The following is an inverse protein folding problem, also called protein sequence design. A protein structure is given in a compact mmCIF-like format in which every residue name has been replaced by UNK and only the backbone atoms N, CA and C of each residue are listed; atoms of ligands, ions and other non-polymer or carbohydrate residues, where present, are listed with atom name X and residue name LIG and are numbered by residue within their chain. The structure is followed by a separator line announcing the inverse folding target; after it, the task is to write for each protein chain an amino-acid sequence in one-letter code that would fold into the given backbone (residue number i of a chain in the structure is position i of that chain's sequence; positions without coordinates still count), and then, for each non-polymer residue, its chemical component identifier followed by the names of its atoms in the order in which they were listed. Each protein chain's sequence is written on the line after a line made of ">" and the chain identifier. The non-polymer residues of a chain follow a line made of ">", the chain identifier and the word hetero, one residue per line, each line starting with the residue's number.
data_IF_120699743353
#
_entry.id   IF_120699743353
#
_cell.length_a   1.000
_cell.length_b   1.000
_cell.length_c   1.000
_cell.angle_alpha   90.00
_cell.angle_beta   90.00
_cell.angle_gamma   90.00
#
_symmetry.space_group_name_H-M   'P 1'
#
loop_
_entity.id
_entity.type
_entity.pdbx_description
1 polymer ?
#
# COMPACT_ATOMS: atom_id res chain seq x y z
N UNK A 1 -31.71 33.84 -29.10
CA UNK A 1 -31.72 35.07 -29.68
C UNK A 1 -31.76 35.57 -28.36
N UNK A 2 -31.17 36.30 -27.58
CA UNK A 2 -31.12 36.39 -26.27
C UNK A 2 -31.23 37.97 -25.44
N UNK A 3 -32.29 38.00 -25.05
CA UNK A 3 -33.11 39.39 -24.94
C UNK A 3 -31.93 40.02 -23.21
N UNK A 4 -31.57 40.76 -23.24
CA UNK A 4 -31.37 41.76 -22.32
C UNK A 4 -31.97 42.26 -21.27
N UNK A 5 -32.37 41.72 -20.24
CA UNK A 5 -32.98 42.66 -18.99
C UNK A 5 -32.22 43.53 -18.43
N UNK A 6 -32.71 45.11 -18.27
CA UNK A 6 -31.84 46.18 -17.46
C UNK A 6 -33.00 46.62 -17.09
N UNK A 7 -31.95 46.50 -15.26
CA UNK A 7 -32.90 47.28 -14.34
C UNK A 7 -32.89 49.21 -14.90
N UNK A 8 -33.84 50.12 -15.27
CA UNK A 8 -34.09 51.13 -15.04
C UNK A 8 -33.51 52.06 -13.88
N UNK A 9 -33.41 51.68 -12.86
CA UNK A 9 -33.31 52.87 -11.77
C UNK A 9 -31.57 52.53 -11.58
N UNK A 10 -30.70 51.74 -12.23
CA UNK A 10 -29.29 51.23 -11.88
C UNK A 10 -28.55 51.19 -13.25
N UNK A 11 -29.40 51.71 -14.35
CA UNK A 11 -28.97 51.28 -15.79
C UNK A 11 -28.13 50.49 -15.75
N UNK A 12 -28.44 49.29 -15.23
CA UNK A 12 -26.87 48.04 -15.45
C UNK A 12 -28.24 46.91 -15.95
N UNK A 13 -27.30 46.41 -16.70
CA UNK A 13 -27.85 44.54 -17.51
C UNK A 13 -27.99 43.66 -15.75
N UNK A 14 -28.86 43.16 -15.97
CA UNK A 14 -29.27 41.82 -14.55
C UNK A 14 -29.95 40.78 -15.36
N UNK A 15 -29.45 40.41 -16.31
CA UNK A 15 -29.70 38.74 -17.03
C UNK A 15 -29.62 38.48 -18.30
N UNK A 16 -29.35 37.58 -19.07
CA UNK A 16 -29.96 37.08 -20.00
C UNK A 16 -29.91 35.33 -20.24
N UNK A 17 -31.43 35.02 -20.61
CA UNK A 17 -31.97 33.78 -20.20
C UNK A 17 -31.59 32.74 -20.85
N UNK A 18 -30.86 31.90 -20.63
CA UNK A 18 -30.18 31.00 -21.56
C UNK A 18 -30.64 29.40 -20.10
N UNK A 19 -30.83 28.74 -20.66
CA UNK A 19 -30.61 27.03 -20.13
C UNK A 19 -29.62 26.33 -20.70
N UNK A 20 -29.24 24.84 -20.12
CA UNK A 20 -28.27 25.05 -19.76
C UNK A 20 -26.78 24.10 -20.42
N UNK A 21 -25.63 24.42 -20.49
CA UNK A 21 -24.73 23.36 -20.76
C UNK A 21 -23.67 22.90 -19.60
N UNK A 22 -22.86 22.04 -19.75
CA UNK A 22 -22.72 21.06 -18.16
C UNK A 22 -21.06 21.48 -18.39
N UNK A 23 -20.69 21.17 -17.24
CA UNK A 23 -19.65 21.18 -16.06
C UNK A 23 -19.19 22.81 -16.12
N UNK A 24 -19.65 24.04 -15.76
CA UNK A 24 -18.79 24.65 -15.22
C UNK A 24 -18.43 24.20 -14.07
N UNK A 25 -16.56 24.08 -14.25
CA UNK A 25 -15.80 24.05 -13.21
C UNK A 25 -15.20 25.55 -13.86
N UNK A 26 -15.78 26.47 -12.43
CA UNK A 26 -15.16 27.68 -12.71
C UNK A 26 -14.00 27.89 -12.08
N UNK A 27 -13.12 27.80 -13.36
CA UNK A 27 -11.57 28.02 -13.02
C UNK A 27 -11.41 29.65 -12.60
N UNK A 28 -11.34 29.56 -11.17
CA UNK A 28 -11.40 30.83 -10.36
C UNK A 28 -9.89 30.78 -10.78
N UNK A 29 -9.86 31.87 -11.95
CA UNK A 29 -7.95 32.26 -11.48
C UNK A 29 -7.72 32.70 -10.07
N UNK A 30 -7.09 32.07 -9.36
CA UNK A 30 -6.69 32.23 -8.18
C UNK A 30 -5.39 32.72 -8.66
N UNK A 31 -4.76 34.44 -8.37
CA UNK A 31 -3.46 35.02 -8.92
C UNK A 31 -2.48 33.98 -7.67
N UNK A 32 -1.80 33.13 -8.93
CA UNK A 32 -0.59 32.30 -7.81
C UNK A 32 0.81 33.26 -8.02
N UNK A 33 0.52 34.44 -8.38
CA UNK A 33 2.48 34.98 -7.99
C UNK A 33 2.40 35.14 -6.89
N UNK A 34 4.03 34.66 -6.80
CA UNK A 34 4.71 34.37 -5.06
C UNK A 34 3.76 33.37 -4.41
N UNK A 35 2.93 32.74 -4.88
CA UNK A 35 2.42 31.54 -4.31
C UNK A 35 3.48 30.72 -4.19
N UNK A 36 3.83 29.89 -3.21
CA UNK A 36 5.04 28.98 -2.33
C UNK A 36 4.29 27.72 -2.33
N UNK A 37 4.35 26.17 -2.82
CA UNK A 37 4.34 25.44 -2.37
C UNK A 37 5.50 24.37 -2.00
N UNK A 38 5.62 24.29 -0.80
CA UNK A 38 6.46 23.21 0.04
C UNK A 38 5.91 22.19 -0.72
N UNK A 39 7.25 20.86 -0.79
CA UNK A 39 7.01 19.73 -1.63
C UNK A 39 8.05 19.02 -0.87
N UNK A 40 7.35 18.02 0.21
CA UNK A 40 8.29 17.30 1.18
C UNK A 40 9.12 15.95 -0.23
N UNK A 41 9.78 15.98 0.22
CA UNK A 41 11.09 14.78 -0.61
C UNK A 41 11.61 14.04 0.14
N UNK A 42 11.40 12.46 -0.23
CA UNK A 42 12.64 11.92 0.81
C UNK A 42 13.51 11.57 -0.24
N UNK A 43 15.17 12.12 -0.15
CA UNK A 43 16.37 11.53 -0.64
C UNK A 43 16.76 10.57 0.18
N UNK A 44 17.90 9.81 -0.12
CA UNK A 44 18.92 8.69 -0.04
C UNK A 44 20.11 9.16 -0.20
N UNK A 45 20.20 9.84 1.31
CA UNK A 45 21.80 10.32 1.43
C UNK A 45 22.57 9.14 2.12
N UNK A 46 24.05 9.12 1.45
CA UNK A 46 25.12 8.14 2.07
C UNK A 46 25.07 8.74 3.42
N UNK A 47 25.51 8.02 4.23
CA UNK A 47 25.41 7.76 5.78
C UNK A 47 26.95 7.80 6.25
N UNK A 48 26.97 8.92 6.82
CA UNK A 48 28.36 9.28 7.95
C UNK A 48 28.54 9.51 9.01
N UNK A 49 30.16 8.73 9.81
CA UNK A 49 30.46 8.61 11.01
C UNK A 49 30.46 9.71 11.96
N UNK A 50 30.62 10.32 12.91
CA UNK A 50 30.59 11.27 13.56
C UNK A 50 31.85 12.45 13.32
N UNK A 51 32.91 11.25 12.49
CA UNK A 51 34.12 11.67 12.36
C UNK A 51 34.37 12.09 10.72
N UNK A 52 33.27 11.76 9.83
CA UNK A 52 33.05 11.93 8.46
C UNK A 52 33.40 10.73 7.44
N UNK A 53 33.76 9.56 8.26
CA UNK A 53 33.81 8.33 7.23
C UNK A 53 32.72 7.69 7.21
N UNK A 54 32.91 7.18 5.58
CA UNK A 54 31.55 6.35 4.94
C UNK A 54 31.45 5.47 5.87
N UNK A 55 30.15 5.11 5.65
CA UNK A 55 29.77 3.62 6.40
C UNK A 55 28.86 2.93 5.68
N UNK A 56 29.59 1.37 5.70
CA UNK A 56 29.01 0.80 5.01
C UNK A 56 28.23 -0.61 5.61
N UNK A 57 27.27 -1.58 4.76
CA UNK A 57 26.61 -2.35 5.49
C UNK A 57 27.44 -3.53 5.42
N UNK A 58 27.51 -3.97 6.83
CA UNK A 58 28.04 -5.25 7.18
C UNK A 58 26.92 -6.75 7.83
N UNK A 59 26.80 -7.12 6.94
CA UNK A 59 25.35 -8.60 6.93
C UNK A 59 26.00 -9.49 8.16
N UNK A 60 25.10 -8.97 9.39
CA UNK A 60 25.57 -10.07 10.69
C UNK A 60 24.90 -11.81 10.56
N UNK A 61 25.64 -12.52 11.01
CA UNK A 61 24.50 -13.54 10.90
C UNK A 61 23.37 -13.75 12.05
N UNK A 62 22.61 -14.98 11.66
CA UNK A 62 21.25 -15.11 11.83
C UNK A 62 21.09 -14.95 13.52
N UNK A 63 20.23 -14.32 14.08
CA UNK A 63 19.97 -14.44 15.39
C UNK A 63 19.34 -15.62 15.75
N UNK A 64 19.92 -16.66 16.71
CA UNK A 64 19.20 -18.06 17.16
C UNK A 64 17.92 -17.04 18.25
N UNK A 65 16.98 -17.46 17.94
CA UNK A 65 15.83 -17.12 18.98
C UNK A 65 14.87 -18.49 19.33
N UNK A 66 15.04 -18.75 20.10
CA UNK A 66 14.60 -19.74 21.33
C UNK A 66 13.34 -19.85 21.59
N UNK A 67 12.17 -19.96 20.98
CA UNK A 67 10.56 -19.81 21.22
C UNK A 67 10.41 -20.90 21.86
N UNK A 68 9.67 -21.20 23.55
CA UNK A 68 9.04 -21.93 23.86
C UNK A 68 7.55 -22.40 23.42
N UNK A 69 7.26 -23.11 22.86
CA UNK A 69 5.75 -23.31 22.44
C UNK A 69 4.92 -24.61 23.36
N UNK A 70 3.95 -24.44 24.24
CA UNK A 70 3.27 -25.20 24.71
C UNK A 70 2.10 -26.11 23.96
N UNK A 71 2.14 -27.39 23.75
CA UNK A 71 1.48 -28.21 22.77
C UNK A 71 0.94 -29.24 24.44
N UNK A 72 -0.62 -29.00 23.87
CA UNK A 72 -1.79 -29.97 24.07
C UNK A 72 -1.79 -31.37 22.93
N UNK A 73 -0.96 -32.73 23.95
CA UNK A 73 -1.19 -33.80 22.91
C UNK A 73 -2.16 -35.02 24.05
N UNK A 74 -2.58 -35.59 22.69
CA UNK A 74 -3.32 -36.85 23.54
C UNK A 74 -2.17 -38.00 23.89
N UNK A 75 -1.93 -38.71 24.49
CA UNK A 75 -0.77 -39.77 25.34
C UNK A 75 -1.76 -41.00 24.56
N UNK A 76 -0.91 -42.00 25.02
CA UNK A 76 -1.14 -43.47 25.07
C UNK A 76 -0.63 -43.95 25.98
N UNK A 77 -0.84 -43.15 27.52
CA UNK A 77 -0.88 -43.62 28.74
C UNK A 77 -2.04 -43.48 28.96
N UNK A 78 -2.35 -44.61 29.97
CA UNK A 78 -3.94 -45.12 30.68
C UNK A 78 -3.59 -43.92 31.95
N UNK A 79 -4.81 -43.29 31.80
CA UNK A 79 -5.25 -42.52 33.30
C UNK A 79 -6.84 -42.92 33.99
N UNK A 80 -6.99 -42.28 35.13
CA UNK A 80 -8.20 -42.19 35.76
C UNK A 80 -9.15 -40.91 35.31
N UNK A 81 -8.53 -39.94 34.59
CA UNK A 81 -8.95 -38.77 34.80
C UNK A 81 -9.18 -38.79 32.62
N UNK A 82 -9.97 -39.21 31.84
CA UNK A 82 -9.53 -39.41 30.55
C UNK A 82 -10.37 -38.14 29.49
N UNK A 83 -9.42 -38.30 28.55
CA UNK A 83 -10.03 -37.37 27.29
C UNK A 83 -11.54 -37.75 26.55
N UNK A 84 -12.12 -36.28 27.19
CA UNK A 84 -13.38 -36.49 26.86
C UNK A 84 -13.88 -35.54 25.70
N UNK A 85 -14.73 -36.25 24.70
CA UNK A 85 -15.32 -35.68 23.28
C UNK A 85 -16.38 -36.13 23.66
N UNK A 86 -17.72 -35.13 23.69
CA UNK A 86 -18.69 -35.10 23.34
C UNK A 86 -19.56 -35.13 21.80
N UNK A 87 -19.87 -36.10 21.12
CA UNK A 87 -20.26 -36.55 20.29
C UNK A 87 -22.32 -36.10 20.29
N UNK A 88 -21.95 -35.82 19.02
CA UNK A 88 -23.43 -35.61 18.86
C UNK A 88 -24.42 -36.78 18.27
N UNK A 89 -25.28 -37.64 18.47
CA UNK A 89 -26.05 -38.41 18.19
C UNK A 89 -27.18 -38.53 17.69
N UNK A 90 -27.85 -38.82 16.88
CA UNK A 90 -29.00 -38.67 16.34
C UNK A 90 -29.91 -40.39 17.08
N UNK A 91 -31.09 -39.46 17.57
CA UNK A 91 -31.94 -40.53 18.58
C UNK A 91 -33.48 -40.43 17.32
N UNK A 92 -34.08 -41.51 16.86
CA UNK A 92 -35.28 -41.55 16.09
C UNK A 92 -36.52 -41.31 17.54
N UNK A 93 -37.21 -40.37 17.00
CA UNK A 93 -37.90 -39.92 17.93
C UNK A 93 -39.16 -40.76 17.71
N UNK A 94 -39.40 -41.31 18.70
CA UNK A 94 -40.93 -42.43 18.83
C UNK A 94 -42.13 -41.72 19.12
N UNK A 95 -43.15 -42.59 18.44
CA UNK A 95 -44.61 -42.58 18.73
C UNK A 95 -44.86 -43.03 20.41
N UNK A 96 -46.36 -43.21 20.61
CA UNK A 96 -47.06 -43.89 22.13
C UNK A 96 -46.83 -44.88 21.99
N UNK A 97 -46.39 -45.58 20.23
CA UNK A 97 -46.80 -47.32 20.08
C UNK A 97 -45.02 -47.71 19.92
N UNK A 98 -44.38 -46.78 20.05
CA UNK A 98 -43.02 -46.68 19.73
C UNK A 98 -42.57 -47.04 18.58
N UNK A 99 -43.05 -46.48 17.43
CA UNK A 99 -42.88 -46.35 16.20
C UNK A 99 -42.07 -44.93 15.51
N UNK A 100 -41.15 -44.99 15.01
CA UNK A 100 -40.38 -43.86 14.68
C UNK A 100 -41.24 -42.65 14.00
N UNK A 101 -41.35 -41.79 14.85
CA UNK A 101 -42.28 -40.44 14.05
C UNK A 101 -41.84 -39.96 12.74
N UNK A 102 -42.51 -39.62 11.65
CA UNK A 102 -42.46 -39.01 10.69
C UNK A 102 -43.27 -37.74 10.18
N UNK A 103 -43.21 -36.85 9.82
CA UNK A 103 -43.90 -35.98 8.75
C UNK A 103 -44.10 -36.00 7.46
N UNK A 104 -44.89 -35.19 7.27
CA UNK A 104 -44.76 -34.98 5.42
C UNK A 104 -44.20 -33.85 5.20
N UNK A 105 -43.44 -33.48 4.42
CA UNK A 105 -42.60 -32.40 3.74
C UNK A 105 -43.71 -31.82 2.92
N UNK A 106 -44.41 -30.35 2.78
CA UNK A 106 -45.14 -29.75 1.85
C UNK A 106 -44.20 -28.73 1.35
N UNK A 107 -44.44 -28.36 0.36
CA UNK A 107 -44.49 -27.21 -1.12
C UNK A 107 -45.53 -26.45 -1.39
N UNK A 108 -44.52 -25.10 -1.63
CA UNK A 108 -45.35 -24.45 -2.12
C UNK A 108 -45.97 -24.69 -3.92
N UNK A 109 -47.35 -24.80 -3.63
CA UNK A 109 -48.47 -25.18 -4.70
C UNK A 109 -49.79 -24.46 -4.79
N UNK A 110 -50.23 -24.63 -6.23
CA UNK A 110 -51.81 -24.94 -6.23
C UNK A 110 -52.53 -25.34 -4.73
N UNK A 111 -53.59 -25.23 -4.43
CA UNK A 111 -54.35 -25.51 -3.26
C UNK A 111 -55.36 -24.67 -3.48
N UNK A 112 -56.78 -25.48 -3.08
CA UNK A 112 -57.98 -24.92 -3.15
C UNK A 112 -58.14 -24.12 -1.68
N UNK A 113 -57.51 -24.33 -0.30
CA UNK A 113 -57.51 -24.17 0.73
C UNK A 113 -57.06 -22.46 0.65
N UNK A 114 -57.89 -21.67 1.20
CA UNK A 114 -58.09 -20.14 1.29
C UNK A 114 -56.87 -19.66 1.89
N UNK A 115 -56.00 -18.93 1.16
CA UNK A 115 -54.65 -18.74 1.60
C UNK A 115 -54.62 -16.78 1.31
N UNK A 116 -53.35 -16.12 1.56
CA UNK A 116 -53.26 -14.98 1.48
C UNK A 116 -52.91 -14.73 -0.36
N UNK A 117 -52.47 -15.54 -0.95
CA UNK A 117 -52.43 -15.43 -2.14
C UNK A 117 -53.08 -16.09 -3.09
N UNK A 118 -54.10 -15.83 -4.31
CA UNK A 118 -54.35 -16.40 -4.65
C UNK A 118 -54.01 -16.67 -6.39
N UNK A 119 -53.78 -17.80 -7.09
CA UNK A 119 -53.18 -18.21 -8.22
C UNK A 119 -53.98 -17.31 -9.25
N UNK A 120 -53.07 -16.36 -10.41
CA UNK A 120 -53.57 -15.64 -11.35
C UNK A 120 -53.31 -16.48 -12.68
N UNK A 121 -53.79 -16.30 -13.47
CA UNK A 121 -53.70 -16.65 -15.11
C UNK A 121 -53.76 -15.41 -15.77
N UNK A 122 -53.09 -15.22 -16.77
CA UNK A 122 -53.44 -14.46 -17.91
C UNK A 122 -54.73 -14.74 -18.88
N UNK A 123 -55.45 -14.82 -19.41
CA UNK A 123 -56.21 -14.69 -20.67
C UNK A 123 -56.57 -13.80 -21.43
N UNK A 124 -56.20 -13.78 -22.63
CA UNK A 124 -56.44 -13.13 -23.75
C UNK A 124 -57.95 -12.85 -23.70
N UNK A 125 -58.22 -11.57 -23.86
CA UNK A 125 -59.62 -11.40 -24.33
C UNK A 125 -59.82 -10.68 -25.68
N UNK A 126 -60.83 -11.33 -26.22
CA UNK A 126 -60.51 -10.98 -27.37
C UNK A 126 -61.51 -9.36 -28.37
N UNK A 127 -62.25 -9.40 -27.11
CA UNK A 127 -63.37 -7.73 -27.26
C UNK A 127 -62.23 -6.93 -26.98
N UNK A 128 -61.14 -6.51 -26.17
CA UNK A 128 -60.94 -5.58 -25.61
C UNK A 128 -58.78 -5.37 -26.48
N UNK A 129 -58.86 -6.70 -26.74
CA UNK A 129 -57.25 -6.95 -27.23
C UNK A 129 -56.15 -6.88 -26.07
N UNK A 130 -56.66 -7.37 -25.32
CA UNK A 130 -55.84 -7.34 -23.61
C UNK A 130 -55.68 -8.42 -22.97
N UNK A 131 -54.57 -8.84 -22.12
CA UNK A 131 -54.84 -10.04 -20.72
C UNK A 131 -55.16 -9.57 -20.49
N UNK A 132 -56.62 -10.33 -19.71
CA UNK A 132 -57.21 -10.06 -18.31
C UNK A 132 -56.60 -10.94 -17.57
N UNK A 133 -55.96 -10.37 -16.33
CA UNK A 133 -55.49 -11.20 -14.67
C UNK A 133 -56.82 -11.76 -13.94
N UNK A 134 -56.85 -12.72 -14.21
CA UNK A 134 -57.96 -13.97 -13.67
C UNK A 134 -57.82 -15.04 -12.76
N UNK A 135 -58.71 -15.11 -12.10
CA UNK A 135 -58.20 -15.82 -10.49
C UNK A 135 -58.26 -17.75 -11.27
N UNK A 136 -57.33 -18.35 -11.18
CA UNK A 136 -57.53 -19.38 -11.69
C UNK A 136 -58.41 -20.28 -10.66
N UNK A 137 -59.18 -21.65 -11.38
CA UNK A 137 -59.62 -22.30 -10.48
C UNK A 137 -59.39 -24.05 -10.96
N UNK A 138 -60.21 -25.16 -10.05
CA UNK A 138 -60.00 -26.13 -10.24
C UNK A 138 -61.34 -26.96 -11.39
N UNK A 139 -60.71 -27.75 -11.38
CA UNK A 139 -62.08 -28.55 -12.62
C UNK A 139 -63.33 -28.39 -12.09
N UNK A 140 -63.72 -28.62 -11.16
CA UNK A 140 -65.54 -28.15 -10.28
C UNK A 140 -65.24 -26.94 -9.69
N UNK A 141 -64.73 -25.81 -10.12
CA UNK A 141 -64.82 -24.43 -10.37
C UNK A 141 -64.32 -23.59 -8.89
N UNK A 142 -63.70 -24.52 -8.09
CA UNK A 142 -62.75 -24.00 -6.82
C UNK A 142 -61.78 -23.07 -7.27
N UNK A 143 -61.71 -21.46 -6.46
CA UNK A 143 -60.67 -20.67 -6.50
C UNK A 143 -58.90 -21.79 -6.00
N UNK A 144 -58.01 -21.43 -7.13
CA UNK A 144 -57.01 -22.27 -6.45
C UNK A 144 -56.00 -20.62 -5.62
N UNK A 145 -55.49 -21.11 -4.52
CA UNK A 145 -54.64 -20.46 -4.43
C UNK A 145 -53.34 -20.89 -3.86
N UNK A 146 -51.88 -19.97 -3.69
CA UNK A 146 -50.48 -20.20 -3.38
C UNK A 146 -50.41 -20.66 -1.83
N UNK A 147 -50.28 -22.15 -1.43
CA UNK A 147 -50.19 -22.48 -0.03
C UNK A 147 -49.28 -23.63 -0.15
N UNK A 148 -48.79 -24.28 0.73
CA UNK A 148 -48.43 -25.46 1.15
C UNK A 148 -49.07 -26.75 0.73
N UNK A 149 -48.91 -27.60 -0.40
CA UNK A 149 -49.31 -28.80 -0.57
C UNK A 149 -48.38 -30.25 -0.13
N UNK A 150 -48.72 -31.15 0.36
CA UNK A 150 -48.25 -32.25 0.68
C UNK A 150 -47.82 -32.53 -0.88
N UNK A 151 -46.35 -33.41 -0.38
CA UNK A 151 -45.35 -34.11 -1.53
C UNK A 151 -45.60 -35.06 -1.50
N UNK A 152 -46.06 -36.41 -0.24
CA UNK A 152 -46.23 -37.27 -0.30
C UNK A 152 -45.23 -38.65 -0.03
N UNK A 153 -44.18 -37.49 0.56
CA UNK A 153 -42.78 -38.17 1.10
C UNK A 153 -42.96 -37.98 2.37
N UNK A 154 -43.05 -39.13 3.31
CA UNK A 154 -42.61 -39.06 4.43
C UNK A 154 -41.24 -39.15 5.17
N UNK A 155 -40.56 -38.27 6.00
CA UNK A 155 -39.64 -38.09 6.39
C UNK A 155 -39.34 -38.38 7.80
N UNK A 156 -38.46 -39.61 8.40
CA UNK A 156 -38.52 -39.58 9.64
C UNK A 156 -37.84 -38.87 10.74
N UNK A 157 -38.55 -38.36 11.81
CA UNK A 157 -38.16 -36.98 12.76
C UNK A 157 -37.02 -38.22 13.41
N UNK A 158 -35.88 -37.05 13.70
CA UNK A 158 -34.89 -37.70 14.84
C UNK A 158 -34.85 -36.29 15.62
N UNK A 159 -34.08 -36.46 17.20
CA UNK A 159 -33.70 -35.69 17.78
C UNK A 159 -32.26 -35.85 18.01
N UNK A 160 -31.60 -34.86 17.99
CA UNK A 160 -30.48 -34.91 18.81
C UNK A 160 -29.64 -34.53 19.90
N UNK A 161 -29.08 -35.73 20.78
CA UNK A 161 -28.58 -35.78 22.25
C UNK A 161 -26.62 -35.64 22.17
N UNK A 162 -26.53 -35.22 22.94
CA UNK A 162 -24.97 -35.14 23.44
C UNK A 162 -24.65 -36.07 24.33
N UNK A 163 -23.96 -37.17 23.82
CA UNK A 163 -23.25 -38.24 24.74
C UNK A 163 -21.67 -37.98 24.94
N UNK A 164 -21.00 -38.34 26.30
CA UNK A 164 -19.81 -38.28 26.13
C UNK A 164 -18.87 -39.36 26.00
N UNK A 165 -18.25 -39.38 25.39
CA UNK A 165 -17.26 -40.49 24.85
C UNK A 165 -15.65 -40.26 24.97
N UNK A 166 -15.36 -41.00 25.98
CA UNK A 166 -13.80 -40.69 26.31
C UNK A 166 -13.08 -41.56 25.51
N UNK A 167 -12.09 -41.49 25.15
CA UNK A 167 -11.06 -41.86 24.69
C UNK A 167 -10.49 -43.23 25.07
N UNK A 168 -10.04 -44.16 24.03
CA UNK A 168 -9.45 -45.27 24.66
C UNK A 168 -8.18 -45.91 24.04
N UNK A 169 -7.46 -46.55 23.80
CA UNK A 169 -6.73 -47.11 22.94
C UNK A 169 -7.19 -48.42 22.48
N UNK A 170 -6.41 -49.11 21.84
CA UNK A 170 -6.72 -50.47 21.66
C UNK A 170 -6.98 -51.91 22.10
N UNK A 171 -7.20 -51.31 23.28
CA UNK A 171 -7.16 -52.48 24.65
C UNK A 171 -8.69 -51.92 25.61
N UNK A 172 -8.84 -51.00 25.05
CA UNK A 172 -9.96 -50.12 25.85
C UNK A 172 -9.57 -49.35 27.45
N UNK A 173 -8.18 -48.89 27.49
CA UNK A 173 -7.96 -48.46 28.21
C UNK A 173 -7.58 -46.93 28.08
N UNK A 174 -8.60 -45.89 29.15
CA UNK A 174 -8.58 -44.75 29.07
C UNK A 174 -7.33 -44.07 28.78
N UNK A 175 -7.23 -42.54 28.10
CA UNK A 175 -6.37 -41.69 27.47
C UNK A 175 -6.45 -40.51 28.01
N UNK A 176 -5.86 -39.80 28.49
CA UNK A 176 -5.39 -38.59 29.07
C UNK A 176 -4.76 -37.51 27.89
N UNK A 177 -5.02 -36.09 27.98
CA UNK A 177 -4.35 -34.84 26.97
C UNK A 177 -3.31 -34.63 28.38
N UNK A 178 -1.78 -34.35 27.88
CA UNK A 178 -0.91 -34.02 28.29
C UNK A 178 -0.23 -32.70 27.52
N UNK A 179 -0.32 -31.91 29.06
CA UNK A 179 0.50 -30.50 28.48
C UNK A 179 2.22 -30.72 28.16
N UNK A 180 2.84 -30.60 27.06
CA UNK A 180 4.24 -30.68 26.43
C UNK A 180 4.83 -29.33 26.52
N UNK A 181 6.07 -29.04 26.93
CA UNK A 181 6.75 -27.51 26.14
C UNK A 181 7.35 -27.91 25.04
N UNK A 182 7.38 -27.64 23.93
CA UNK A 182 8.67 -27.73 23.02
C UNK A 182 9.22 -26.88 22.93
N UNK A 183 10.71 -26.53 22.89
CA UNK A 183 11.30 -25.45 22.24
C UNK A 183 12.36 -25.64 20.97
N UNK A 184 11.52 -24.10 19.96
CA UNK A 184 11.44 -24.25 19.05
C UNK A 184 12.87 -23.44 18.50
N UNK A 185 14.13 -23.56 17.73
CA UNK A 185 14.68 -22.45 17.29
C UNK A 185 14.51 -22.04 16.34
N UNK A 186 14.57 -21.21 16.05
CA UNK A 186 14.29 -20.19 14.82
C UNK A 186 15.39 -19.36 14.60
N UNK A 187 15.40 -19.24 13.29
CA UNK A 187 17.08 -17.63 12.79
C UNK A 187 16.05 -16.70 12.38
N UNK A 188 16.38 -15.72 12.84
CA UNK A 188 16.17 -14.29 12.01
C UNK A 188 17.04 -13.72 11.65
N UNK A 189 16.66 -13.10 10.63
CA UNK A 189 17.90 -12.01 10.02
C UNK A 189 17.70 -10.65 10.81
N UNK A 190 19.07 -10.51 11.22
CA UNK A 190 19.56 -9.18 11.94
C UNK A 190 19.81 -7.93 10.88
N UNK A 191 19.38 -6.56 11.55
CA UNK A 191 20.52 -5.41 10.77
C UNK A 191 21.23 -5.55 10.73
N UNK A 192 22.30 -5.11 9.61
CA UNK A 192 23.35 -4.77 9.16
C UNK A 192 24.02 -4.32 10.10
N UNK A 193 25.09 -4.64 10.22
CA UNK A 193 25.95 -3.36 11.39
C UNK A 193 26.96 -2.71 10.06
N UNK A 194 26.62 -1.17 10.86
CA UNK A 194 27.15 0.02 10.09
C UNK A 194 28.49 0.20 10.14
N UNK A 195 29.36 -0.19 9.27
CA UNK A 195 30.69 -0.09 9.71
C UNK A 195 31.76 0.91 8.88
N UNK A 196 32.68 1.17 9.27
CA UNK A 196 33.94 2.03 8.55
C UNK A 196 35.01 1.40 7.42
N UNK A 197 35.42 2.28 6.99
CA UNK A 197 37.17 1.07 5.67
C UNK A 197 37.89 0.42 6.49
N UNK A 198 37.87 1.12 7.99
CA UNK A 198 39.16 0.53 9.17
C UNK A 198 38.58 -0.43 9.93
N UNK A 199 37.27 -0.82 9.58
CA UNK A 199 37.36 -2.21 10.53
C UNK A 199 37.39 -3.65 9.66
N UNK A 200 37.98 -4.49 10.65
CA UNK A 200 38.97 -5.73 10.07
C UNK A 200 38.27 -5.98 9.49
N UNK A 201 36.59 -6.50 9.38
CA UNK A 201 36.33 -6.99 8.52
C UNK A 201 35.33 -6.48 7.18
N UNK A 202 36.06 -5.39 7.12
CA UNK A 202 35.52 -4.34 5.90
C UNK A 202 36.21 -5.00 4.72
N UNK A 203 35.35 -4.75 3.49
CA UNK A 203 35.99 -5.33 2.02
C UNK A 203 35.42 -4.14 1.03
N UNK A 204 36.07 -4.38 -0.34
CA UNK A 204 35.74 -3.30 -1.57
C UNK A 204 34.09 -3.84 -1.97
N UNK A 205 34.18 -5.11 -1.68
CA UNK A 205 32.45 -5.79 -1.55
C UNK A 205 31.32 -5.62 -1.05
N UNK A 206 31.29 -4.44 -0.08
CA UNK A 206 30.38 -3.94 1.11
C UNK A 206 29.64 -2.93 0.33
N UNK A 207 28.07 -3.16 0.42
CA UNK A 207 27.45 -2.28 0.39
C UNK A 207 27.45 -0.53 0.94
N UNK A 208 27.03 -0.05 0.59
CA UNK A 208 27.07 1.94 1.17
C UNK A 208 25.83 2.15 2.06
N UNK A 209 26.12 2.29 3.25
CA UNK A 209 25.39 3.08 4.28
C UNK A 209 24.42 3.72 3.48
N UNK A 210 22.83 3.92 3.67
CA UNK A 210 22.45 5.18 3.67
C UNK A 210 21.11 5.96 4.43
N UNK A 211 20.70 6.69 4.62
CA UNK A 211 20.04 7.65 4.86
C UNK A 211 18.72 8.11 4.55
N UNK A 212 17.49 7.85 4.58
CA UNK A 212 16.50 8.57 4.44
C UNK A 212 16.49 10.16 4.94
N UNK A 213 16.29 11.16 4.35
CA UNK A 213 16.79 12.58 4.56
C UNK A 213 15.15 12.91 3.77
N UNK A 214 14.53 14.37 5.05
CA UNK A 214 13.52 14.80 4.32
C UNK A 214 14.03 16.33 3.69
N UNK A 215 13.70 16.46 2.55
CA UNK A 215 14.55 17.18 1.85
C UNK A 215 13.03 18.47 1.24
N UNK A 216 12.99 19.11 1.71
CA UNK A 216 11.97 20.80 1.38
C UNK A 216 12.47 21.21 0.53
N UNK A 217 11.43 21.35 -0.50
CA UNK A 217 11.83 22.42 -1.76
C UNK A 217 10.72 23.41 -1.41
N UNK A 218 10.60 24.42 -1.83
CA UNK A 218 9.69 25.75 -1.83
C UNK A 218 9.96 25.51 -3.36
N UNK A 219 8.69 25.81 -3.97
CA UNK A 219 8.39 25.82 -5.51
C UNK A 219 7.60 27.83 -5.56
N UNK A 220 8.57 27.98 -5.79
CA UNK A 220 7.77 29.64 -6.36
C UNK A 220 7.00 29.56 -7.80
N UNK A 221 6.31 29.66 -7.93
CA UNK A 221 5.60 29.85 -9.29
C UNK A 221 5.94 31.31 -9.59
N UNK A 222 6.61 31.26 -10.78
CA UNK A 222 7.47 32.06 -11.94
C UNK A 222 6.51 32.55 -12.90
N UNK A 223 6.16 33.40 -13.10
CA UNK A 223 5.43 33.68 -14.65
C UNK A 223 6.14 34.00 -15.80
N UNK A 224 6.50 32.91 -16.59
CA UNK A 224 6.84 33.48 -18.39
C UNK A 224 5.55 33.10 -18.48
N UNK A 225 5.10 34.41 -19.37
CA UNK A 225 3.98 34.31 -20.37
C UNK A 225 4.75 33.95 -21.83
N UNK A 226 4.41 32.31 -21.80
CA UNK A 226 4.79 32.43 -23.36
C UNK A 226 3.95 32.44 -24.24
N UNK A 227 4.09 33.21 -25.47
CA UNK A 227 2.94 33.72 -26.13
C UNK A 227 3.05 32.80 -26.69
N UNK A 228 1.68 31.61 -27.38
CA UNK A 228 1.21 30.98 -28.43
C UNK A 228 0.71 31.55 -29.54
N UNK A 229 0.85 31.25 -30.69
CA UNK A 229 0.17 31.09 -31.36
C UNK A 229 -1.13 30.72 -31.96
N UNK A 230 -1.96 30.94 -32.70
CA UNK A 230 -3.54 30.37 -33.25
C UNK A 230 -2.60 29.08 -33.71
N UNK A 231 -1.83 28.85 -34.12
CA UNK A 231 -1.23 27.37 -34.50
C UNK A 231 -1.01 26.37 -33.67
N UNK A 232 -0.51 26.58 -32.86
CA UNK A 232 -0.17 25.99 -31.26
C UNK A 232 -1.05 25.14 -30.57
N UNK A 233 -2.10 26.27 -31.04
CA UNK A 233 -3.40 25.77 -30.20
C UNK A 233 -4.34 24.82 -30.98
N UNK A 234 -3.91 24.59 -32.42
CA UNK A 234 -5.13 23.59 -33.62
C UNK A 234 -4.02 22.43 -33.85
N UNK A 235 -2.93 22.73 -33.83
CA UNK A 235 -2.35 21.41 -34.27
C UNK A 235 -2.42 20.25 -33.13
N UNK A 236 -3.24 20.22 -31.92
CA UNK A 236 -3.24 19.33 -31.01
C UNK A 236 -4.16 18.25 -31.31
N UNK A 237 -4.39 18.30 -32.14
CA UNK A 237 -5.87 17.59 -32.79
C UNK A 237 -4.99 16.14 -33.72
N UNK A 238 -3.19 16.63 -34.34
CA UNK A 238 -2.60 15.71 -35.61
C UNK A 238 -1.48 15.64 -34.70
N UNK A 239 -1.22 15.44 -33.42
CA UNK A 239 -0.32 13.82 -33.40
C UNK A 239 0.31 13.55 -31.96
N UNK A 240 0.68 12.09 -31.84
CA UNK A 240 -0.29 11.01 -31.99
C UNK A 240 -0.93 10.05 -30.48
N UNK A 241 -1.57 9.14 -30.35
CA UNK A 241 -1.85 8.07 -29.72
C UNK A 241 -1.13 8.41 -28.46
N UNK A 242 -1.81 8.25 -27.14
CA UNK A 242 -0.16 7.86 -25.82
C UNK A 242 0.79 6.85 -26.22
N UNK A 243 1.67 7.97 -25.95
CA UNK A 243 2.74 7.13 -25.66
C UNK A 243 2.59 5.80 -25.09
N UNK A 244 3.47 4.59 -26.03
CA UNK A 244 3.53 3.17 -25.11
C UNK A 244 4.35 3.72 -23.26
N UNK A 245 4.28 3.10 -22.27
CA UNK A 245 5.29 2.86 -21.42
C UNK A 245 6.75 2.68 -21.90
N UNK A 246 6.62 1.89 -22.99
CA UNK A 246 8.15 1.96 -23.37
C UNK A 246 8.83 3.40 -24.04
N UNK A 247 8.13 4.29 -24.88
CA UNK A 247 8.50 5.73 -25.27
C UNK A 247 8.84 6.46 -24.05
N UNK A 248 7.60 6.72 -23.08
CA UNK A 248 8.16 7.67 -21.64
C UNK A 248 9.27 6.85 -20.77
N UNK A 249 9.84 5.63 -21.17
CA UNK A 249 11.11 5.30 -20.71
C UNK A 249 12.08 5.28 -21.39
N UNK A 250 11.91 5.70 -22.97
CA UNK A 250 13.11 5.73 -23.25
C UNK A 250 13.26 7.39 -23.59
N UNK A 251 12.57 8.35 -23.26
CA UNK A 251 12.30 9.56 -22.82
C UNK A 251 12.93 9.95 -21.11
N UNK A 252 12.90 9.10 -20.49
CA UNK A 252 13.34 9.28 -19.19
C UNK A 252 15.31 8.97 -18.84
N UNK A 253 15.34 7.83 -19.84
CA UNK A 253 16.60 7.69 -20.39
C UNK A 253 17.33 8.32 -20.80
N UNK A 254 16.73 9.31 -21.92
CA UNK A 254 17.33 10.42 -22.13
C UNK A 254 17.54 11.15 -21.61
N UNK A 255 16.56 11.48 -20.66
CA UNK A 255 17.25 12.84 -19.59
C UNK A 255 17.63 12.51 -18.55
N UNK A 256 17.73 11.77 -18.17
CA UNK A 256 18.82 10.62 -16.96
C UNK A 256 20.17 10.76 -17.82
N UNK A 257 19.96 10.50 -18.81
CA UNK A 257 21.94 10.61 -19.65
C UNK A 257 21.99 12.31 -19.93
N UNK A 258 21.51 12.72 -19.74
CA UNK A 258 21.66 14.43 -19.80
C UNK A 258 22.33 14.71 -18.44
N UNK A 259 21.65 14.27 -17.53
CA UNK A 259 21.48 14.84 -16.00
C UNK A 259 23.11 14.44 -15.40
N UNK A 260 23.31 12.60 -16.04
CA UNK A 260 24.91 12.40 -15.97
C UNK A 260 26.00 13.14 -16.59
N UNK A 261 25.87 13.27 -17.60
CA UNK A 261 26.83 14.26 -18.67
C UNK A 261 26.89 15.48 -17.77
N UNK A 262 25.80 16.00 -17.23
CA UNK A 262 26.13 17.09 -16.84
C UNK A 262 26.73 17.35 -15.32
N UNK A 263 26.59 16.33 -14.50
CA UNK A 263 26.61 15.98 -13.44
C UNK A 263 28.80 15.55 -13.91
N UNK A 264 29.14 14.84 -14.31
CA UNK A 264 30.66 14.47 -15.22
C UNK A 264 31.30 15.79 -15.51
N UNK A 265 30.62 16.78 -15.94
CA UNK A 265 31.50 18.02 -16.40
C UNK A 265 31.39 18.55 -15.32
N UNK A 266 30.56 18.99 -14.22
CA UNK A 266 31.11 19.64 -12.74
C UNK A 266 31.62 18.88 -12.40
N UNK A 267 32.15 17.87 -11.75
CA UNK A 267 33.00 17.06 -11.43
C UNK A 267 34.19 17.28 -12.06
N UNK A 268 34.72 17.18 -13.01
CA UNK A 268 35.87 17.26 -13.97
C UNK A 268 36.51 18.99 -13.68
N UNK A 269 35.35 19.95 -13.27
CA UNK A 269 35.58 21.36 -13.21
C UNK A 269 36.02 21.64 -11.87
N UNK A 270 35.39 20.88 -10.84
CA UNK A 270 35.75 20.57 -9.61
C UNK A 270 37.17 19.76 -9.33
N UNK A 271 37.75 19.28 -9.92
CA UNK A 271 39.17 18.28 -10.14
C UNK A 271 40.27 19.06 -10.28
N UNK A 272 39.79 19.89 -11.23
CA UNK A 272 40.84 20.89 -11.88
C UNK A 272 41.02 22.35 -10.93
N UNK A 273 40.26 22.55 -10.06
CA UNK A 273 39.77 24.21 -9.21
C UNK A 273 40.80 23.17 -7.95
N UNK A 274 40.55 21.62 -7.37
CA UNK A 274 41.39 20.91 -6.27
C UNK A 274 43.06 20.56 -7.12
N UNK A 275 43.11 20.74 -7.82
CA UNK A 275 44.46 20.53 -8.80
C UNK A 275 44.91 22.26 -8.69
N UNK A 276 44.13 23.02 -8.49
CA UNK A 276 44.67 24.59 -8.82
C UNK A 276 45.18 25.38 -7.69
N UNK A 277 43.74 25.25 -6.65
CA UNK A 277 44.28 25.22 -5.21
C UNK A 277 45.54 24.36 -4.51
N UNK A 278 45.48 23.06 -4.55
CA UNK A 278 46.90 22.49 -4.04
C UNK A 278 48.13 23.06 -4.88
N UNK A 279 48.48 23.39 -5.83
CA UNK A 279 49.20 23.86 -6.83
C UNK A 279 49.43 25.58 -5.76
N UNK A 280 48.41 26.37 -5.67
CA UNK A 280 48.91 27.26 -5.20
C UNK A 280 48.93 27.50 -3.22
N UNK A 281 48.53 26.21 -3.12
CA UNK A 281 49.58 25.83 -1.49
C UNK A 281 50.93 24.98 -1.28
N UNK A 282 51.19 24.85 -2.53
CA UNK A 282 52.54 24.32 -2.40
C UNK A 282 53.44 25.47 -2.72
N UNK A 283 53.25 26.42 -3.84
CA UNK A 283 53.65 27.79 -3.99
C UNK A 283 53.71 28.77 -2.29
N UNK A 284 52.52 29.15 -1.59
CA UNK A 284 52.87 28.96 -0.23
C UNK A 284 54.01 28.73 0.21
N UNK A 285 53.67 27.35 0.83
CA UNK A 285 54.88 26.79 1.26
C UNK A 285 56.25 26.77 0.66
N UNK A 286 56.60 27.18 -0.36
CA UNK A 286 57.93 27.41 -0.65
C UNK A 286 58.29 28.87 -0.67
N UNK A 287 57.52 30.07 -0.37
CA UNK A 287 57.81 31.06 -0.11
C UNK A 287 58.14 30.93 1.35
N UNK A 288 57.03 30.54 2.56
CA UNK A 288 57.17 30.13 3.96
C UNK A 288 58.70 29.74 4.26
N UNK A 289 59.02 28.77 3.53
CA UNK A 289 60.54 28.13 3.79
C UNK A 289 61.61 29.39 3.00
N UNK A 290 61.33 30.25 2.05
CA UNK A 290 62.40 31.27 1.87
C UNK A 290 62.34 32.47 2.72
N UNK A 291 61.33 32.50 3.47
CA UNK A 291 61.15 33.47 3.85
C UNK A 291 62.01 33.22 5.67
N UNK A 292 61.86 31.64 5.99
CA UNK A 292 62.43 31.64 7.21
C UNK A 292 64.36 31.20 6.88
N UNK A 293 64.70 31.15 5.81
CA UNK A 293 65.84 31.38 5.39
C UNK A 293 66.62 32.64 5.18
N UNK A 294 65.56 33.46 5.17
CA UNK A 294 66.11 34.86 5.37
C UNK A 294 66.10 35.21 6.23
N UNK A 295 65.34 35.16 7.49
CA UNK A 295 64.93 35.19 8.93
C UNK A 295 66.31 34.90 9.55
N UNK A 296 66.61 33.38 9.09
CA UNK A 296 67.58 33.16 9.63
C UNK A 296 69.24 33.44 9.17
N UNK A 297 69.06 33.85 8.03
CA UNK A 297 70.59 34.74 7.29
C UNK A 297 70.32 35.62 7.96
N UNK A 298 69.26 36.87 8.16
CA UNK A 298 69.56 38.32 9.12
C UNK A 298 69.75 38.74 10.26
N UNK A 299 69.18 36.67 11.32
CA UNK A 299 69.31 36.65 12.55
C UNK A 299 71.21 36.56 12.71
N UNK A 300 72.11 35.71 11.89
CA UNK A 300 73.28 35.18 10.96
C UNK A 300 74.11 36.24 11.43
N UNK A 301 73.58 37.82 10.67
CA UNK A 301 74.55 38.80 10.38
C UNK A 301 74.35 39.76 11.51
N UNK A 302 72.95 40.09 11.96
CA UNK A 302 73.12 40.71 13.37
C UNK A 302 73.82 40.15 14.35
N UNK A 303 74.23 39.23 14.96
CA UNK A 303 75.02 38.20 15.54
C UNK A 303 76.69 39.06 14.80
N UNK A 304 76.71 38.33 14.18
CA UNK A 304 78.40 38.70 13.48
C UNK A 304 78.26 40.36 13.61
N UNK A 305 77.93 40.95 13.39
CA UNK A 305 77.74 42.61 13.82
C UNK A 305 77.73 43.25 15.14
N UNK A 306 77.40 42.04 16.22
CA UNK A 306 77.66 42.30 17.83
C UNK A 306 78.85 41.52 18.15
N UNK A 307 79.30 40.53 17.56
CA UNK A 307 80.57 39.97 18.08
C UNK A 307 81.67 40.58 17.33
N UNK A 308 81.53 41.46 15.69
CA UNK A 308 82.60 42.16 15.49
C UNK A 308 82.93 43.37 15.98
N UNK A 309 82.00 43.39 16.88
CA UNK A 309 81.67 45.11 17.58
C UNK A 309 82.81 45.05 18.82
N UNK A 310 83.72 45.08 18.78
CA UNK A 310 84.76 45.13 20.04
C UNK A 310 84.67 46.70 19.81
N UNK A 311 84.94 47.24 21.18
CA UNK A 311 84.83 48.79 21.90
C UNK A 311 86.57 49.17 21.54
#
# INVERSE_FOLDING_TARGET
>A
MDTVIISISTNKVVGLNRDPQPFEYAIQNVYLENAQKTIYNIEQKQKFDEEGNVLYLLSQPQLEVNETITKIIETTETTDDPVTNIETIQIPLLDDQGNQKTYEKTVKGETIEFTDEPVIEQVWNEETETYDDIHKTDDEGNLLYWGQVPTGQMIPLFTADQVEVHQMDDEENLLYYKEIEETITNYEDQEPLEITEDHEEWTEELELAYEDIEVTEVITFKTHMTKFTYDDVMDIKSRPVPLTTEDELELLKEENANLIFDSLQKESQIEELESENATQFLDSLEKENQIEELESELAGLTLSLVEGGVI
#
